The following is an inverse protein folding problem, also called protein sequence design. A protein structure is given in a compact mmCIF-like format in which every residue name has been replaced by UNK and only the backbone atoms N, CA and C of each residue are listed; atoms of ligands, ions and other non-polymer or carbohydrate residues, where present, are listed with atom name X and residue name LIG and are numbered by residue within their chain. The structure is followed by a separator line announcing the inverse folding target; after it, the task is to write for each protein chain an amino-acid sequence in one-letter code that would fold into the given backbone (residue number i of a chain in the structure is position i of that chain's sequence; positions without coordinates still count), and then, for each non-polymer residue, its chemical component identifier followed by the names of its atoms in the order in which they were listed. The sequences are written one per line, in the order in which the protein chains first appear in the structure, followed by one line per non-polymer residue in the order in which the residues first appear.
data_IF_807832286810
#
_entry.id   IF_807832286810
#
_cell.length_a   1.000
_cell.length_b   1.000
_cell.length_c   1.000
_cell.angle_alpha   90.00
_cell.angle_beta   90.00
_cell.angle_gamma   90.00
#
_symmetry.space_group_name_H-M   'P 1'
#
loop_
_entity.id
_entity.type
_entity.pdbx_description
1 polymer ?
#
# COMPACT_ATOMS: atom_id res chain seq x y z
N UNK A 1 -77.25 -55.98 15.50
CA UNK A 1 -78.15 -54.45 16.30
C UNK A 1 -77.20 -54.25 17.34
N UNK A 2 -76.28 -53.33 17.60
CA UNK A 2 -75.64 -52.85 18.30
C UNK A 2 -74.82 -51.02 17.94
N UNK A 3 -75.85 -50.21 18.86
CA UNK A 3 -74.96 -49.08 19.10
C UNK A 3 -74.04 -48.42 18.42
N UNK A 4 -73.98 -47.55 18.35
CA UNK A 4 -73.50 -46.17 18.86
C UNK A 4 -72.60 -45.86 18.10
N UNK A 5 -72.65 -44.41 18.28
CA UNK A 5 -71.40 -43.30 17.57
C UNK A 5 -70.53 -42.98 16.25
N UNK A 6 -71.09 -42.60 15.74
CA UNK A 6 -70.48 -41.32 14.63
C UNK A 6 -69.81 -40.25 15.09
N UNK A 7 -68.47 -40.21 15.08
CA UNK A 7 -67.62 -39.10 15.69
C UNK A 7 -67.76 -38.17 14.16
N UNK A 8 -68.84 -36.87 14.50
CA UNK A 8 -68.55 -35.70 13.75
C UNK A 8 -67.05 -35.47 13.16
N UNK A 9 -66.88 -35.37 11.58
CA UNK A 9 -65.95 -35.32 10.92
C UNK A 9 -66.41 -34.00 10.39
N UNK A 10 -65.75 -33.68 11.37
CA UNK A 10 -65.30 -31.94 10.91
C UNK A 10 -63.99 -31.57 11.12
N UNK A 11 -62.99 -31.55 11.34
CA UNK A 11 -61.77 -31.48 11.31
C UNK A 11 -60.79 -31.64 10.38
N UNK A 12 -61.05 -31.53 8.95
CA UNK A 12 -59.68 -31.66 8.24
C UNK A 12 -59.84 -30.74 7.20
N UNK A 13 -59.92 -29.25 8.04
CA UNK A 13 -60.04 -28.14 6.85
C UNK A 13 -59.29 -26.94 7.96
N UNK A 14 -58.74 -27.37 9.09
CA UNK A 14 -58.47 -26.31 10.26
C UNK A 14 -56.84 -26.53 10.53
N UNK A 15 -56.13 -27.17 9.09
CA UNK A 15 -54.90 -27.18 9.01
C UNK A 15 -53.88 -26.79 7.84
N UNK A 16 -54.55 -26.12 7.07
CA UNK A 16 -54.10 -25.59 5.95
C UNK A 16 -53.80 -24.16 5.45
N UNK A 17 -54.19 -23.57 6.64
CA UNK A 17 -54.69 -21.81 7.20
C UNK A 17 -53.51 -22.09 7.76
N UNK A 18 -53.33 -22.65 8.66
CA UNK A 18 -52.56 -22.73 10.38
C UNK A 18 -50.46 -22.72 9.65
N UNK A 19 -50.48 -23.43 8.33
CA UNK A 19 -49.29 -23.76 8.33
C UNK A 19 -49.14 -23.25 6.76
N UNK A 20 -49.83 -21.96 6.26
CA UNK A 20 -49.60 -21.20 5.42
C UNK A 20 -49.59 -20.03 6.04
N UNK A 21 -49.92 -19.66 7.49
CA UNK A 21 -49.77 -18.47 8.16
C UNK A 21 -48.72 -19.01 9.40
N UNK A 22 -48.29 -19.94 9.89
CA UNK A 22 -47.37 -20.59 10.92
C UNK A 22 -46.13 -20.34 9.63
N UNK A 23 -45.90 -20.49 8.22
CA UNK A 23 -44.92 -20.08 7.43
C UNK A 23 -45.15 -18.67 7.28
N UNK A 24 -45.45 -17.80 7.28
CA UNK A 24 -46.01 -16.79 6.93
C UNK A 24 -45.65 -16.03 8.70
N UNK A 25 -45.68 -16.31 9.67
CA UNK A 25 -45.42 -16.38 10.88
C UNK A 25 -43.58 -16.42 11.37
N UNK A 26 -43.06 -16.69 10.61
CA UNK A 26 -41.97 -17.25 10.71
C UNK A 26 -40.86 -16.47 10.36
N UNK A 27 -41.00 -15.24 9.85
CA UNK A 27 -39.76 -14.44 9.70
C UNK A 27 -40.10 -13.10 9.90
N UNK A 28 -41.01 -12.56 11.58
CA UNK A 28 -40.79 -11.54 11.51
C UNK A 28 -40.07 -11.00 13.06
N UNK A 29 -39.99 -12.60 13.76
CA UNK A 29 -39.46 -12.68 14.95
C UNK A 29 -38.06 -12.92 15.25
N UNK A 30 -37.32 -12.57 14.40
CA UNK A 30 -35.99 -11.80 14.38
C UNK A 30 -35.79 -10.97 15.22
N UNK A 31 -35.94 -10.41 16.81
CA UNK A 31 -36.35 -8.91 17.26
C UNK A 31 -35.30 -8.06 16.56
N UNK A 32 -36.06 -7.42 16.28
CA UNK A 32 -35.37 -5.43 16.36
C UNK A 32 -35.74 -5.38 17.86
N UNK A 33 -34.54 -6.56 18.96
CA UNK A 33 -34.65 -5.48 19.94
C UNK A 33 -34.24 -4.65 19.93
N UNK A 34 -34.81 -2.98 20.58
CA UNK A 34 -33.79 -1.90 20.27
C UNK A 34 -32.83 -1.50 21.23
N UNK A 35 -31.80 -2.28 20.57
CA UNK A 35 -30.49 -1.80 20.83
C UNK A 35 -30.00 -0.45 20.51
N UNK A 36 -29.77 0.44 21.71
CA UNK A 36 -29.62 1.58 21.55
C UNK A 36 -29.21 2.34 20.49
N UNK A 37 -29.48 2.75 19.97
CA UNK A 37 -28.39 3.41 18.38
C UNK A 37 -27.01 4.21 19.21
N UNK A 38 -26.76 3.79 20.17
CA UNK A 38 -25.49 3.66 20.76
C UNK A 38 -24.45 2.59 20.62
N UNK A 39 -25.08 1.07 20.69
CA UNK A 39 -24.95 0.52 20.37
C UNK A 39 -24.73 0.12 19.16
N UNK A 40 -25.36 0.62 18.36
CA UNK A 40 -24.94 0.38 16.12
C UNK A 40 -23.94 1.14 16.28
N UNK A 41 -23.55 2.57 16.88
CA UNK A 41 -22.62 3.13 16.51
C UNK A 41 -21.09 2.53 17.45
N UNK A 42 -21.31 1.96 18.50
CA UNK A 42 -20.32 0.90 19.32
C UNK A 42 -19.99 0.17 17.86
N UNK A 43 -20.83 -0.55 17.61
CA UNK A 43 -20.41 -1.22 16.66
C UNK A 43 -20.26 -1.09 14.96
N UNK A 44 -20.27 0.43 14.68
CA UNK A 44 -19.59 0.87 13.78
C UNK A 44 -18.07 1.14 14.03
N UNK A 45 -18.23 1.55 15.42
CA UNK A 45 -16.67 2.27 15.83
C UNK A 45 -15.60 0.74 15.93
N UNK A 46 -16.26 -0.62 16.53
CA UNK A 46 -15.54 -1.84 16.00
C UNK A 46 -15.17 -1.93 15.08
N UNK A 47 -16.12 -2.01 14.26
CA UNK A 47 -15.89 -2.10 12.53
C UNK A 47 -14.94 -1.12 11.68
N UNK A 48 -15.20 -0.24 12.18
CA UNK A 48 -14.11 1.06 11.89
C UNK A 48 -13.06 0.60 12.25
N UNK A 49 -12.25 0.21 13.68
CA UNK A 49 -11.46 -0.08 14.35
C UNK A 49 -10.51 -1.84 13.20
N UNK A 50 -11.69 -2.12 13.30
CA UNK A 50 -10.77 -3.60 12.48
C UNK A 50 -10.58 -3.34 11.11
N UNK A 51 -11.39 -2.51 10.51
CA UNK A 51 -11.07 -2.43 8.88
C UNK A 51 -9.55 -0.97 8.72
N UNK A 52 -9.80 0.01 9.78
CA UNK A 52 -8.19 0.71 9.48
C UNK A 52 -7.00 -0.25 10.29
N UNK A 53 -7.19 -1.79 11.06
CA UNK A 53 -6.29 -2.18 11.60
C UNK A 53 -5.97 -3.48 10.31
N UNK A 54 -6.92 -4.18 9.24
CA UNK A 54 -6.62 -4.78 8.65
C UNK A 54 -6.10 -3.71 7.39
N UNK A 55 -6.11 -2.26 6.95
CA UNK A 55 -5.62 -1.76 5.87
C UNK A 55 -4.23 -1.58 6.49
N UNK A 56 -3.78 -0.96 7.49
CA UNK A 56 -2.43 -0.81 8.07
C UNK A 56 -1.46 -2.03 8.01
N UNK A 57 -2.37 -3.97 8.36
CA UNK A 57 -1.86 -4.63 8.25
C UNK A 57 -1.28 -4.78 6.85
N UNK A 58 -1.95 -4.59 5.79
CA UNK A 58 -1.96 -4.48 4.33
C UNK A 58 -0.81 -4.07 4.28
N UNK A 59 -0.32 -2.63 4.08
CA UNK A 59 0.42 -1.83 3.77
C UNK A 59 1.59 -2.31 4.77
N UNK A 60 1.68 -2.59 5.84
CA UNK A 60 2.81 -3.33 6.94
C UNK A 60 3.39 -4.35 6.18
N UNK A 61 2.91 -5.17 5.45
CA UNK A 61 2.99 -6.76 4.19
C UNK A 61 3.82 -6.16 3.30
N UNK A 62 3.43 -5.40 2.53
CA UNK A 62 3.65 -4.65 1.48
C UNK A 62 4.88 -3.81 1.49
N UNK A 63 5.20 -3.18 3.00
CA UNK A 63 6.38 -2.42 3.32
C UNK A 63 7.84 -3.64 4.01
N UNK A 64 7.32 -4.50 4.53
CA UNK A 64 8.08 -5.49 5.00
C UNK A 64 8.92 -6.37 3.73
N UNK A 65 7.66 -6.62 3.03
CA UNK A 65 7.99 -7.42 1.73
C UNK A 65 9.20 -6.36 0.72
N UNK A 66 8.74 -5.06 0.76
CA UNK A 66 9.66 -4.05 0.09
C UNK A 66 11.15 -4.09 0.47
N UNK A 67 10.95 -4.13 1.93
CA UNK A 67 12.29 -4.30 3.09
C UNK A 67 13.06 -5.24 3.02
N UNK A 68 12.10 -6.30 3.08
CA UNK A 68 13.14 -7.88 2.82
C UNK A 68 13.85 -7.73 1.39
N UNK A 69 13.28 -7.68 0.56
CA UNK A 69 13.66 -7.79 -1.05
C UNK A 69 14.95 -6.21 -1.26
N UNK A 70 14.66 -5.44 -0.11
CA UNK A 70 15.70 -4.15 -0.29
C UNK A 70 16.79 -4.55 0.11
N UNK A 71 16.97 -5.63 1.35
CA UNK A 71 18.28 -5.89 1.78
C UNK A 71 19.44 -6.36 0.87
N UNK A 72 19.24 -7.16 0.51
CA UNK A 72 19.48 -8.01 -0.83
C UNK A 72 20.26 -6.56 -1.73
N UNK A 73 19.05 -5.76 -2.75
CA UNK A 73 19.12 -4.68 -3.34
C UNK A 73 19.95 -3.36 -2.78
N UNK A 74 20.07 -3.42 -1.51
CA UNK A 74 20.77 -2.31 -0.70
C UNK A 74 21.73 -2.88 -0.20
N UNK A 75 22.78 -4.09 -0.01
CA UNK A 75 23.95 -4.14 -0.09
C UNK A 75 24.41 -4.36 -1.24
N UNK A 76 23.86 -4.96 -2.61
CA UNK A 76 24.42 -5.00 -3.63
C UNK A 76 24.58 -3.22 -4.34
N UNK A 77 23.65 -2.43 -3.98
CA UNK A 77 24.05 -0.92 -4.53
C UNK A 77 25.36 -0.42 -3.47
N UNK A 78 24.97 -0.73 -2.27
CA UNK A 78 26.70 -0.45 -1.28
C UNK A 78 27.94 -0.80 -1.76
N UNK A 79 27.77 -2.38 -2.25
CA UNK A 79 28.76 -2.59 -2.88
C UNK A 79 29.14 -1.92 -4.03
N UNK A 80 28.09 -1.73 -5.48
CA UNK A 80 28.17 -1.03 -6.40
C UNK A 80 28.66 0.13 -6.06
N UNK A 81 28.49 1.00 -5.39
CA UNK A 81 28.60 2.54 -4.91
C UNK A 81 30.24 2.52 -4.65
N UNK A 82 30.79 2.02 -3.55
CA UNK A 82 31.58 1.37 -3.01
C UNK A 82 33.06 1.39 -4.45
N UNK A 83 32.51 0.43 -5.25
CA UNK A 83 33.58 0.14 -6.03
C UNK A 83 33.69 1.16 -7.32
N UNK A 84 32.48 1.45 -7.39
CA UNK A 84 32.38 3.40 -7.89
C UNK A 84 33.39 4.32 -7.95
N UNK A 85 33.18 4.26 -6.63
CA UNK A 85 33.63 5.70 -5.73
C UNK A 85 35.26 5.30 -6.14
N UNK A 86 35.36 3.52 -5.75
CA UNK A 86 37.28 3.17 -5.69
C UNK A 86 37.98 3.79 -7.16
N UNK A 87 36.92 3.40 -8.11
CA UNK A 87 37.09 3.58 -9.57
C UNK A 87 37.27 5.07 -9.90
N UNK A 88 36.54 6.12 -9.56
CA UNK A 88 36.29 7.14 -9.94
C UNK A 88 37.82 8.15 -8.93
N UNK A 89 37.92 7.51 -7.62
CA UNK A 89 39.31 7.79 -7.08
C UNK A 89 40.33 7.13 -8.29
N UNK A 90 40.49 5.92 -8.38
CA UNK A 90 41.71 6.00 -8.89
C UNK A 90 41.59 6.59 -10.60
N UNK A 91 40.50 6.54 -10.96
CA UNK A 91 40.20 7.38 -12.49
C UNK A 91 41.23 8.95 -12.02
N UNK A 92 40.78 9.62 -11.33
CA UNK A 92 41.20 10.78 -11.18
C UNK A 92 42.71 10.76 -11.05
N UNK A 93 43.54 9.86 -9.96
CA UNK A 93 44.44 9.80 -9.68
C UNK A 93 45.47 9.39 -11.61
N UNK A 94 44.88 8.24 -11.87
CA UNK A 94 45.81 8.47 -13.64
C UNK A 94 45.20 9.59 -14.23
N UNK A 95 44.08 9.90 -14.70
CA UNK A 95 44.11 11.16 -14.86
C UNK A 95 45.32 12.30 -15.03
N UNK A 96 45.59 12.66 -13.33
CA UNK A 96 46.53 13.39 -13.23
C UNK A 96 47.97 13.05 -13.50
N UNK A 97 48.17 11.88 -13.22
CA UNK A 97 49.61 11.32 -13.86
C UNK A 97 49.62 11.65 -15.24
N UNK A 98 48.50 11.20 -16.29
CA UNK A 98 48.51 11.32 -17.59
C UNK A 98 48.79 12.66 -17.73
N UNK A 99 48.08 13.92 -17.68
CA UNK A 99 48.33 15.06 -18.00
C UNK A 99 49.51 15.74 -17.08
N UNK A 100 49.92 15.68 -15.93
CA UNK A 100 50.81 16.34 -15.42
C UNK A 100 52.09 16.52 -16.65
N UNK A 101 52.63 15.34 -17.48
CA UNK A 101 53.58 15.58 -18.44
C UNK A 101 53.27 16.95 -19.58
N UNK A 102 52.36 17.23 -19.59
CA UNK A 102 51.97 18.03 -20.76
C UNK A 102 51.35 19.43 -20.26
N UNK A 103 50.87 19.45 -19.15
CA UNK A 103 50.22 20.55 -18.54
C UNK A 103 51.12 21.21 -17.21
N UNK A 104 52.02 20.61 -16.68
CA UNK A 104 52.46 20.53 -15.37
C UNK A 104 51.25 19.96 -14.25
N UNK A 105 51.54 19.60 -12.97
CA UNK A 105 50.87 19.09 -11.99
C UNK A 105 49.55 20.13 -11.52
N UNK A 106 50.29 21.96 -11.55
CA UNK A 106 48.98 22.22 -11.42
C UNK A 106 47.93 22.34 -11.91
N UNK A 107 48.39 22.67 -13.20
CA UNK A 107 47.79 22.64 -14.47
C UNK A 107 46.59 21.28 -14.63
N UNK A 108 47.44 20.17 -14.42
CA UNK A 108 46.27 18.62 -14.51
C UNK A 108 45.33 18.87 -13.23
N UNK A 109 45.78 19.06 -11.96
CA UNK A 109 44.77 19.97 -10.92
C UNK A 109 43.27 20.26 -11.32
N UNK A 110 43.43 21.72 -12.06
CA UNK A 110 43.16 22.80 -12.00
C UNK A 110 42.18 22.01 -13.24
N UNK A 111 42.23 21.58 -14.62
CA UNK A 111 42.06 20.85 -15.39
C UNK A 111 40.46 19.90 -14.59
N UNK A 112 41.38 18.97 -13.89
CA UNK A 112 40.03 17.75 -13.20
C UNK A 112 39.52 17.98 -12.84
N UNK A 113 39.84 18.79 -11.84
CA UNK A 113 38.81 19.73 -10.92
C UNK A 113 37.55 20.61 -11.74
N UNK A 114 38.18 21.14 -12.61
CA UNK A 114 37.04 21.92 -13.70
C UNK A 114 36.07 20.98 -13.85
N UNK A 115 36.38 19.80 -14.93
CA UNK A 115 35.79 18.79 -15.19
C UNK A 115 34.92 18.70 -14.57
N UNK A 116 35.15 18.09 -13.29
CA UNK A 116 34.59 16.99 -12.44
C UNK A 116 33.02 18.20 -12.19
N UNK A 117 33.80 19.37 -11.32
CA UNK A 117 32.69 20.46 -10.91
C UNK A 117 31.57 20.52 -11.80
N UNK A 118 32.15 20.82 -13.34
CA UNK A 118 30.97 21.26 -14.62
C UNK A 118 30.18 19.81 -14.45
N UNK A 119 30.96 18.57 -14.76
CA UNK A 119 30.26 17.43 -14.48
C UNK A 119 29.19 17.35 -13.70
N UNK A 120 29.41 17.50 -12.15
CA UNK A 120 28.70 17.72 -11.16
C UNK A 120 27.26 18.78 -11.28
N UNK A 121 27.62 19.89 -11.36
CA UNK A 121 26.96 20.98 -12.02
C UNK A 121 25.78 20.83 -12.80
N UNK A 122 25.92 20.00 -13.84
CA UNK A 122 25.25 19.79 -14.78
C UNK A 122 24.28 18.48 -14.22
N UNK A 123 24.95 17.43 -13.37
CA UNK A 123 23.76 16.34 -12.82
C UNK A 123 22.85 17.25 -11.99
N UNK A 124 23.56 18.11 -11.18
CA UNK A 124 22.20 18.87 -10.28
C UNK A 124 21.17 19.67 -11.28
N UNK A 125 21.51 20.42 -12.62
CA UNK A 125 20.78 21.01 -13.10
C UNK A 125 19.91 19.96 -13.58
N UNK A 126 20.06 18.73 -14.13
CA UNK A 126 19.50 17.99 -14.48
C UNK A 126 18.47 17.32 -13.57
N UNK A 127 18.73 16.57 -12.52
CA UNK A 127 17.88 16.40 -11.04
C UNK A 127 16.66 17.13 -11.45
N UNK A 128 17.11 19.05 -11.11
CA UNK A 128 15.91 19.73 -10.48
C UNK A 128 15.35 19.86 -11.87
N UNK A 129 15.53 19.19 -13.19
CA UNK A 129 14.59 19.37 -14.30
C UNK A 129 13.85 18.15 -13.94
N UNK A 130 13.94 17.21 -13.88
CA UNK A 130 12.88 15.92 -13.55
C UNK A 130 12.35 15.78 -12.52
N UNK A 131 12.83 16.58 -11.00
CA UNK A 131 11.85 16.64 -9.98
C UNK A 131 10.88 17.80 -10.34
N UNK A 132 11.19 18.96 -11.00
CA UNK A 132 10.14 19.84 -11.16
C UNK A 132 9.16 19.34 -12.51
N UNK A 133 9.24 18.06 -13.28
CA UNK A 133 8.89 17.89 -14.33
C UNK A 133 7.49 16.93 -13.37
N UNK A 134 7.91 16.07 -11.95
CA UNK A 134 7.10 15.48 -11.61
C UNK A 134 6.31 15.94 -10.69
N UNK A 135 6.24 17.26 -9.91
CA UNK A 135 6.04 18.56 -9.17
C UNK A 135 4.95 19.25 -10.08
N UNK A 136 4.63 18.89 -11.44
CA UNK A 136 4.05 19.66 -12.10
C UNK A 136 2.88 19.23 -12.43
N UNK A 137 2.62 17.35 -12.47
CA UNK A 137 1.89 16.23 -12.53
C UNK A 137 1.14 16.42 -11.53
N UNK A 138 1.59 17.01 -10.39
CA UNK A 138 0.88 16.90 -9.26
C UNK A 138 -0.19 18.31 -9.08
N UNK A 139 0.68 19.44 -9.86
CA UNK A 139 -0.10 20.34 -9.43
C UNK A 139 -1.07 21.11 -10.44
N UNK A 140 -1.21 19.97 -11.74
CA UNK A 140 -2.49 20.32 -12.50
C UNK A 140 -3.23 19.63 -12.15
N UNK A 141 -3.96 19.22 -11.11
CA UNK A 141 -5.09 18.70 -10.23
C UNK A 141 -5.44 19.52 -9.48
N UNK A 142 -5.35 20.73 -9.49
CA UNK A 142 -5.77 21.69 -8.08
C UNK A 142 -6.70 22.49 -8.95
N UNK A 143 -7.00 22.74 -10.28
CA UNK A 143 -7.66 23.79 -10.51
C UNK A 143 -9.02 23.04 -11.44
#
# INVERSE_FOLDING_TARGET
MREEDLPNERQEEHGVEDEFDAAMLGEDEAGYSGGSLTDDVVALFEDGKTYVEAELAYQKSRAAFAAENGKSAALLGISAFALIHLALIALVVGAIIALAPIVTAFGAIAIVVGVLLAAAFALVVMMRRHTRAIGKAFSEGEK
#
